data_IF_838857803927
#
_entry.id   IF_838857803927
#
_cell.length_a   1.000
_cell.length_b   1.000
_cell.length_c   1.000
_cell.angle_alpha   90.00
_cell.angle_beta   90.00
_cell.angle_gamma   90.00
#
_symmetry.space_group_name_H-M   'P 1'
#
loop_
_entity.id
_entity.type
_entity.pdbx_description
1 polymer ?
#
# COMPACT_ATOMS: atom_id res chain seq x y z
N UNK A 1 6.81 16.19 0.81
CA UNK A 1 7.06 15.23 1.12
C UNK A 1 8.22 14.70 1.69
N UNK A 2 8.05 14.13 3.05
CA UNK A 2 9.71 13.59 3.09
C UNK A 2 9.28 12.41 3.48
N UNK A 3 10.08 11.39 1.86
CA UNK A 3 10.09 9.95 1.95
C UNK A 3 11.33 9.30 2.91
N UNK A 4 10.91 8.31 3.62
CA UNK A 4 11.58 7.58 4.42
C UNK A 4 13.08 6.94 3.24
N UNK A 5 14.33 7.43 4.27
CA UNK A 5 15.46 7.13 3.44
C UNK A 5 15.80 5.54 3.63
N UNK A 6 15.04 4.81 4.66
CA UNK A 6 15.42 3.67 5.56
C UNK A 6 14.74 2.40 4.68
N UNK A 7 14.35 2.52 3.22
CA UNK A 7 13.17 1.55 3.03
C UNK A 7 14.09 0.78 2.21
N UNK A 8 14.03 -0.94 2.73
CA UNK A 8 14.86 -2.01 1.79
C UNK A 8 14.13 -2.17 0.07
N UNK A 9 14.36 -2.82 -0.67
CA UNK A 9 13.67 -3.35 -2.06
C UNK A 9 12.52 -4.04 -1.53
N UNK A 10 13.21 -5.41 -0.20
CA UNK A 10 12.06 -6.35 -0.08
C UNK A 10 10.82 -5.16 0.53
N UNK A 11 11.59 -4.72 1.54
CA UNK A 11 9.78 -3.38 2.25
C UNK A 11 9.07 -2.66 0.75
N UNK A 12 10.14 -1.69 0.37
CA UNK A 12 9.49 -1.01 -1.10
C UNK A 12 8.58 -2.04 -1.89
N UNK A 13 8.92 -3.70 -1.86
CA UNK A 13 7.92 -4.53 -2.57
C UNK A 13 7.08 -5.08 -1.83
N UNK A 14 7.11 -5.33 -0.50
CA UNK A 14 5.89 -5.58 0.32
C UNK A 14 4.99 -4.70 0.42
N UNK A 15 5.13 -3.12 0.52
CA UNK A 15 3.91 -2.48 0.08
C UNK A 15 3.13 -2.38 -0.96
N UNK A 16 3.84 -2.15 -2.29
CA UNK A 16 3.72 -2.46 -3.56
C UNK A 16 2.70 -3.65 -3.71
N UNK A 17 2.70 -4.61 -3.15
CA UNK A 17 1.60 -5.39 -2.78
C UNK A 17 0.23 -5.16 -2.52
N UNK A 18 0.14 -4.20 -1.78
CA UNK A 18 -0.99 -3.37 -1.25
C UNK A 18 -1.87 -2.80 -2.80
N UNK A 19 -1.03 -2.06 -3.66
CA UNK A 19 -1.97 -1.32 -4.99
C UNK A 19 -1.59 -2.77 -6.04
N UNK A 20 -1.98 -3.68 -5.24
CA UNK A 20 -2.10 -4.61 -6.78
C UNK A 20 -1.07 -5.37 -7.43
N UNK A 21 0.80 -4.62 -6.95
CA UNK A 21 1.70 -5.66 -7.48
C UNK A 21 2.00 -6.93 -7.02
N UNK A 22 2.41 -7.83 -7.90
CA UNK A 22 2.91 -9.39 -7.34
C UNK A 22 4.40 -9.00 -7.84
N UNK A 23 5.14 -9.71 -7.10
CA UNK A 23 6.38 -10.09 -7.51
C UNK A 23 6.25 -11.52 -8.67
N UNK A 24 7.00 -11.05 -10.25
CA UNK A 24 6.80 -12.15 -10.87
C UNK A 24 8.17 -12.96 -11.01
N UNK A 25 9.29 -12.06 -10.57
CA UNK A 25 10.58 -12.68 -10.65
C UNK A 25 11.53 -11.89 -9.89
N UNK A 26 12.70 -12.70 -9.31
CA UNK A 26 13.80 -11.95 -8.65
C UNK A 26 15.25 -12.85 -9.11
N UNK A 27 15.63 -11.93 -9.89
CA UNK A 27 17.37 -12.28 -10.31
C UNK A 27 18.38 -11.64 -9.99
N UNK A 28 19.35 -11.89 -9.30
CA UNK A 28 20.42 -11.27 -8.30
C UNK A 28 19.61 -10.68 -7.40
N UNK A 29 20.27 -9.27 -7.45
CA UNK A 29 20.04 -7.87 -6.45
C UNK A 29 18.77 -7.17 -7.19
N UNK A 30 17.64 -7.78 -8.34
CA UNK A 30 16.76 -6.69 -8.53
C UNK A 30 15.54 -7.83 -8.32
N UNK A 31 14.45 -7.62 -8.08
CA UNK A 31 13.20 -8.26 -8.04
C UNK A 31 12.37 -7.17 -8.97
N UNK A 32 11.32 -7.76 -10.14
CA UNK A 32 10.90 -7.57 -10.89
C UNK A 32 9.18 -7.71 -10.24
N UNK A 33 8.31 -6.82 -10.19
CA UNK A 33 7.28 -6.41 -9.86
C UNK A 33 6.09 -6.25 -11.06
N UNK A 34 4.86 -6.58 -10.85
CA UNK A 34 3.76 -6.86 -12.26
C UNK A 34 2.30 -6.22 -11.44
N UNK A 35 2.21 -5.36 -12.05
CA UNK A 35 0.68 -5.12 -11.58
C UNK A 35 -0.11 -5.92 -12.73
N UNK A 36 -1.38 -6.45 -12.56
CA UNK A 36 -2.39 -7.30 -13.05
C UNK A 36 -3.38 -6.19 -13.47
N UNK A 37 -3.50 -4.99 -12.74
CA UNK A 37 -4.50 -4.20 -13.18
C UNK A 37 -4.58 -4.13 -13.93
N UNK A 38 -6.20 -3.79 -15.11
CA UNK A 38 -6.51 -3.80 -16.17
C UNK A 38 -6.51 -2.18 -16.20
N UNK A 39 -6.17 -1.44 -17.92
CA UNK A 39 -6.40 -2.32 -19.17
C UNK A 39 -4.47 -2.58 -19.48
N UNK A 40 -3.67 -2.24 -18.89
CA UNK A 40 -2.48 -2.67 -19.02
C UNK A 40 -1.96 -2.84 -17.70
N UNK A 41 -1.05 -4.58 -18.10
CA UNK A 41 0.16 -4.46 -17.12
C UNK A 41 1.24 -3.60 -17.19
N UNK A 42 1.44 -3.73 -16.07
CA UNK A 42 2.58 -2.43 -15.69
C UNK A 42 3.74 -3.52 -14.89
N UNK A 43 4.99 -3.29 -15.35
CA UNK A 43 6.62 -3.94 -14.80
C UNK A 43 6.96 -2.96 -14.53
N UNK A 44 7.75 -2.99 -13.03
CA UNK A 44 8.51 -2.21 -12.23
C UNK A 44 9.41 -3.30 -12.08
N UNK A 45 10.99 -2.36 -11.76
CA UNK A 45 12.20 -3.30 -11.28
C UNK A 45 12.49 -2.43 -10.31
N UNK A 46 12.43 -3.28 -9.30
CA UNK A 46 13.57 -2.89 -7.61
C UNK A 46 14.44 -3.07 -7.69
N UNK A 47 16.00 -2.63 -7.04
CA UNK A 47 16.69 -3.33 -6.23
C UNK A 47 16.66 -3.82 -4.95
N UNK A 48 16.85 -4.98 -4.74
CA UNK A 48 17.12 -5.66 -3.64
C UNK A 48 18.37 -5.47 -2.95
N UNK A 49 18.32 -4.24 -2.43
CA UNK A 49 19.56 -3.61 -1.35
C UNK A 49 18.56 -3.49 -0.22
N UNK A 50 19.26 -3.53 1.18
CA UNK A 50 18.96 -2.96 1.95
C UNK A 50 18.54 -1.50 2.20
N UNK A 51 19.28 -0.62 2.17
CA UNK A 51 19.02 0.79 2.11
C UNK A 51 18.69 1.07 0.54
N UNK A 52 17.67 1.72 -0.07
CA UNK A 52 17.05 2.18 -1.34
C UNK A 52 17.65 3.75 -1.13
N UNK A 53 18.18 4.27 -2.22
CA UNK A 53 18.25 6.21 -2.27
C UNK A 53 16.98 6.47 -2.61
N UNK A 54 16.77 7.78 -1.76
CA UNK A 54 15.39 8.46 -1.91
C UNK A 54 15.12 8.94 -3.13
N UNK A 55 16.01 8.86 -4.15
CA UNK A 55 15.89 9.09 -5.72
C UNK A 55 15.10 7.66 -6.05
N UNK A 56 16.05 6.85 -5.76
CA UNK A 56 15.00 5.70 -6.48
C UNK A 56 13.82 5.35 -6.11
N UNK A 57 13.39 5.19 -4.61
CA UNK A 57 12.31 5.60 -4.45
C UNK A 57 11.60 6.34 -5.01
N UNK A 58 11.49 7.57 -5.10
CA UNK A 58 10.83 8.10 -5.53
C UNK A 58 10.32 7.91 -7.40
N UNK A 59 11.32 7.94 -8.10
CA UNK A 59 11.23 6.87 -9.41
C UNK A 59 10.03 5.95 -9.39
N UNK A 60 10.51 4.99 -8.45
CA UNK A 60 9.55 3.62 -8.48
C UNK A 60 7.83 4.28 -7.90
N UNK A 61 8.00 4.59 -6.90
CA UNK A 61 6.54 5.72 -6.89
C UNK A 61 6.12 6.75 -7.88
N UNK A 62 6.51 7.44 -8.47
CA UNK A 62 6.64 8.07 -9.84
C UNK A 62 5.55 7.23 -10.99
N UNK A 63 6.53 6.41 -11.17
CA UNK A 63 6.06 4.60 -12.32
C UNK A 63 4.82 4.13 -12.03
N UNK A 64 4.85 4.25 -10.72
CA UNK A 64 3.69 3.02 -10.17
C UNK A 64 2.55 3.83 -10.07
N UNK A 65 2.36 5.79 -9.84
CA UNK A 65 1.68 6.24 -9.46
C UNK A 65 1.11 6.69 -10.96
N UNK A 66 2.22 7.07 -11.96
CA UNK A 66 1.65 6.97 -13.79
C UNK A 66 0.85 6.06 -14.58
N UNK A 67 0.92 4.56 -13.86
CA UNK A 67 0.71 3.40 -14.09
C UNK A 67 -1.17 3.18 -13.27
N UNK A 68 -1.43 3.83 -12.65
CA UNK A 68 -2.68 4.12 -12.09
C UNK A 68 -3.81 4.85 -12.96
N UNK A 69 -5.01 4.16 -13.00
CA UNK A 69 -5.82 5.05 -13.64
C UNK A 69 -6.08 5.95 -12.59
N UNK A 70 -6.67 7.27 -12.75
CA UNK A 70 -6.76 7.86 -11.35
C UNK A 70 -8.34 7.61 -10.67
N UNK A 71 -7.84 6.51 -9.40
CA UNK A 71 -8.93 6.62 -8.86
C UNK A 71 -10.02 7.88 -8.51
N UNK A 72 -11.22 7.60 -9.00
CA UNK A 72 -12.38 8.49 -8.75
C UNK A 72 -12.54 8.33 -7.20
N UNK A 73 -12.03 9.11 -6.18
CA UNK A 73 -11.89 8.85 -4.55
C UNK A 73 -13.61 9.60 -4.67
N UNK A 74 -14.07 8.06 -4.29
CA UNK A 74 -15.25 8.04 -4.18
C UNK A 74 -14.83 7.58 -2.53
N UNK A 75 -14.78 8.93 -1.96
CA UNK A 75 -14.86 8.85 -0.18
C UNK A 75 -15.69 8.40 0.42
N UNK A 76 -16.60 7.37 0.65
CA UNK A 76 -17.29 6.60 1.36
C UNK A 76 -17.41 7.73 2.86
N UNK A 77 -17.93 8.64 2.65
CA UNK A 77 -18.21 8.81 3.99
C UNK A 77 -19.15 8.17 5.21
N UNK A 78 -18.40 7.45 6.24
CA UNK A 78 -18.95 6.72 7.12
C UNK A 78 -19.45 5.30 7.27
N UNK A 79 -18.83 4.76 8.44
CA UNK A 79 -19.83 4.09 9.20
C UNK A 79 -19.24 4.06 10.70
N UNK A 80 -20.28 4.31 11.22
CA UNK A 80 -20.51 5.08 12.48
C UNK A 80 -19.64 4.58 14.15
N UNK A 81 -19.50 5.32 14.55
CA UNK A 81 -19.51 4.82 16.27
C UNK A 81 -20.78 4.24 16.55
N UNK A 82 -20.61 2.97 16.49
CA UNK A 82 -22.03 2.37 17.86
C UNK A 82 -21.83 2.91 18.98
N UNK A 83 -22.95 4.02 19.55
CA UNK A 83 -22.60 4.28 20.82
C UNK A 83 -23.32 2.29 21.54
N UNK A 84 -22.59 2.50 22.41
CA UNK A 84 -22.86 1.39 23.35
C UNK A 84 -24.36 2.07 24.38
N UNK A 85 -24.92 1.28 24.11
CA UNK A 85 -26.22 2.01 25.40
C UNK A 85 -25.83 0.78 26.03
N UNK A 86 -25.73 1.37 27.42
CA UNK A 86 -25.81 0.34 28.71
C UNK A 86 -27.41 -0.48 29.42
N UNK A 87 -27.73 -1.92 28.93
CA UNK A 87 -28.10 -2.39 29.56
C UNK A 87 -28.32 -1.94 30.94
N UNK A 88 -29.65 -1.66 31.57
CA UNK A 88 -29.68 -1.31 33.07
C UNK A 88 -29.48 -2.34 34.17
N UNK A 89 -29.70 -2.10 35.65
CA UNK A 89 -29.72 -2.98 36.82
C UNK A 89 -30.56 -2.60 37.62
N UNK A 90 -31.51 -3.66 37.28
CA UNK A 90 -33.07 -3.26 38.10
C UNK A 90 -32.31 -3.81 39.69
N UNK A 91 -32.63 -3.47 40.86
CA UNK A 91 -32.56 -4.22 42.18
C UNK A 91 -33.03 -3.16 43.51
N UNK A 92 -34.12 -3.84 43.71
CA UNK A 92 -34.32 -3.12 45.32
C UNK A 92 -35.93 -2.27 45.47
N UNK A 93 -36.61 -3.65 45.91
CA UNK A 93 -37.56 -3.39 46.78
C UNK A 93 -37.31 -3.79 47.97
N UNK A 94 -37.37 -2.79 49.48
CA UNK A 94 -37.83 -2.61 50.22
C UNK A 94 -37.74 -1.52 51.10
#
# INVERSE_FOLDING_TARGET
MRIPRDISGKELTALLTRFGYQVTRQTGSHIRITSEQEPQQHHVTIPNHSALRVGTISAVLADVVDSQEPVRKNVEPGTGTRAQTVPGHSGGVV
#
